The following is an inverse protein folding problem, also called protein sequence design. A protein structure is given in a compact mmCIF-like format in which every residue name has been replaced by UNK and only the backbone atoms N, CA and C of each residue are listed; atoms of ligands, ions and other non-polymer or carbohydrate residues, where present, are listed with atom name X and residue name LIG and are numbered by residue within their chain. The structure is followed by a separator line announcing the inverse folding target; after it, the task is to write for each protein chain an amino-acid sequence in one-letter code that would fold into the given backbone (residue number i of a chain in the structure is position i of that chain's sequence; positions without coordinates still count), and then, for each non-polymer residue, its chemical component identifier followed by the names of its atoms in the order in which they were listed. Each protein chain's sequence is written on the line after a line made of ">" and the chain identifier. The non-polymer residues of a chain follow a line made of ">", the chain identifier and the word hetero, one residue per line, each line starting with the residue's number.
data_IF_371000239147
#
_entry.id   IF_371000239147
#
_cell.length_a   1.000
_cell.length_b   1.000
_cell.length_c   1.000
_cell.angle_alpha   90.00
_cell.angle_beta   90.00
_cell.angle_gamma   90.00
#
_symmetry.space_group_name_H-M   'P 1'
#
loop_
_entity.id
_entity.type
_entity.pdbx_description
1 polymer ?
#
# COMPACT_ATOMS: atom_id res chain seq x y z
N UNK A 1 -19.71 -4.99 7.83
CA UNK A 1 -17.67 -4.62 7.45
C UNK A 1 -17.56 -3.58 6.97
N UNK A 2 -16.40 -2.83 6.47
CA UNK A 2 -15.99 -1.71 5.90
C UNK A 2 -14.45 -2.81 5.50
N UNK A 3 -14.27 -3.14 4.36
CA UNK A 3 -12.81 -3.91 3.68
C UNK A 3 -11.69 -2.31 3.89
N UNK A 4 -11.00 -2.45 4.70
CA UNK A 4 -9.49 -1.52 3.93
C UNK A 4 -9.24 -1.66 2.43
N UNK A 5 -10.07 -0.77 1.63
CA UNK A 5 -9.30 -0.92 0.34
C UNK A 5 -7.83 -0.74 0.40
N UNK A 6 -7.41 0.45 0.83
CA UNK A 6 -5.85 0.98 0.84
C UNK A 6 -5.09 -0.01 1.50
N UNK A 7 -5.31 -1.06 2.54
CA UNK A 7 -4.22 -2.13 3.14
C UNK A 7 -4.59 -3.25 1.73
N UNK A 8 -5.57 -3.43 1.39
CA UNK A 8 -5.84 -4.82 0.02
C UNK A 8 -4.68 -4.12 -0.98
N UNK A 9 -4.89 -2.79 -1.67
CA UNK A 9 -4.11 -2.35 -2.83
C UNK A 9 -3.26 -2.29 -2.27
N UNK A 10 -2.53 -1.73 -0.84
CA UNK A 10 -0.80 -1.88 -0.57
C UNK A 10 -0.44 -3.25 -0.74
N UNK A 11 -0.73 -4.28 -0.01
CA UNK A 11 -0.45 -5.44 -0.46
C UNK A 11 -0.16 -5.61 -1.81
N UNK A 12 -1.27 -5.19 -2.80
CA UNK A 12 -1.21 -5.85 -4.01
C UNK A 12 -0.04 -5.08 -4.92
N UNK A 13 0.26 -3.74 -4.08
CA UNK A 13 1.55 -2.90 -5.02
C UNK A 13 2.84 -3.25 -4.64
N UNK A 14 2.89 -4.20 -3.38
CA UNK A 14 4.26 -4.89 -2.53
C UNK A 14 4.29 -6.25 -3.25
N UNK A 15 2.97 -6.92 -3.37
CA UNK A 15 3.21 -8.18 -4.00
C UNK A 15 3.77 -8.49 -5.48
N UNK A 16 2.86 -7.19 -6.38
CA UNK A 16 3.13 -7.27 -7.96
C UNK A 16 4.68 -6.66 -7.79
N UNK A 17 4.67 -5.79 -7.18
CA UNK A 17 6.64 -5.76 -7.30
C UNK A 17 7.02 -7.15 -6.64
N UNK A 18 7.49 -7.84 -5.45
CA UNK A 18 7.46 -8.95 -5.39
C UNK A 18 8.02 -10.01 -6.90
N UNK A 19 6.54 -9.84 -7.38
CA UNK A 19 6.48 -11.01 -8.61
C UNK A 19 7.48 -10.28 -9.89
N UNK A 20 7.68 -9.04 -9.52
CA UNK A 20 8.56 -8.82 -11.18
C UNK A 20 9.92 -8.88 -10.42
N UNK A 21 9.91 -9.38 -8.87
CA UNK A 21 11.55 -9.61 -8.86
C UNK A 21 11.86 -11.34 -8.57
N UNK A 22 10.64 -11.76 -9.38
CA UNK A 22 10.85 -13.42 -9.54
C UNK A 22 9.96 -14.55 -8.40
N UNK A 23 9.38 -13.70 -7.66
CA UNK A 23 8.31 -14.48 -6.35
C UNK A 23 7.67 -15.66 -7.10
N UNK A 24 7.59 -16.74 -7.50
CA UNK A 24 7.01 -17.90 -8.26
C UNK A 24 5.37 -18.51 -7.62
N UNK A 25 5.79 -18.22 -6.21
CA UNK A 25 4.21 -19.03 -5.77
C UNK A 25 3.53 -18.09 -4.65
N UNK A 26 2.91 -17.02 -4.99
CA UNK A 26 2.32 -16.01 -3.92
C UNK A 26 0.71 -16.60 -3.91
N UNK A 27 -0.03 -16.68 -3.09
CA UNK A 27 -1.06 -16.90 -2.12
C UNK A 27 -2.23 -16.82 -3.30
N UNK A 28 -3.51 -17.24 -3.65
CA UNK A 28 -4.40 -16.82 -3.94
C UNK A 28 -4.74 -15.24 -3.48
N UNK A 29 -5.38 -15.46 -2.17
CA UNK A 29 -5.35 -13.42 -2.20
C UNK A 29 -4.27 -12.94 -2.40
N UNK A 30 -3.10 -12.86 -2.33
CA UNK A 30 -1.91 -12.10 -2.69
C UNK A 30 -2.19 -11.85 -4.07
N UNK A 31 -2.22 -12.99 -5.16
CA UNK A 31 -2.62 -12.88 -6.39
C UNK A 31 -3.68 -11.85 -6.80
N UNK A 32 -4.52 -12.47 -5.91
CA UNK A 32 -5.98 -11.52 -6.19
C UNK A 32 -5.46 -9.96 -5.80
N UNK A 33 -4.56 -9.63 -4.97
CA UNK A 33 -4.48 -8.13 -4.40
C UNK A 33 -3.78 -7.62 -5.60
N UNK A 34 -2.07 -8.53 -5.93
CA UNK A 34 -1.60 -7.95 -7.35
C UNK A 34 -2.14 -7.56 -8.57
N UNK A 35 -2.86 -8.49 -8.82
CA UNK A 35 -3.97 -8.50 -10.19
C UNK A 35 -4.70 -7.27 -9.62
N UNK A 36 -5.46 -6.96 -9.25
CA UNK A 36 -6.43 -6.12 -8.80
C UNK A 36 -5.39 -4.84 -9.12
N UNK A 37 -4.53 -4.30 -8.23
CA UNK A 37 -3.80 -3.32 -8.04
C UNK A 37 -2.94 -2.88 -9.49
N UNK A 38 -2.32 -3.74 -10.44
CA UNK A 38 -2.25 -3.48 -11.62
C UNK A 38 -3.54 -3.17 -12.96
N UNK A 39 -4.78 -3.63 -12.67
CA UNK A 39 -5.90 -3.64 -13.60
C UNK A 39 -6.23 -2.06 -13.11
N UNK A 40 -5.85 -1.50 -12.38
CA UNK A 40 -6.64 -0.17 -11.78
C UNK A 40 -5.93 0.90 -12.50
N UNK A 41 -6.22 1.80 -13.42
CA UNK A 41 -5.35 3.02 -14.22
C UNK A 41 -5.58 4.13 -13.08
N UNK A 42 -5.31 4.21 -12.01
CA UNK A 42 -5.44 5.65 -11.40
C UNK A 42 -5.68 5.45 -9.68
N UNK A 43 -4.89 4.29 -9.30
CA UNK A 43 -4.51 3.82 -7.66
C UNK A 43 -4.81 5.40 -7.15
N UNK A 44 -3.92 6.35 -6.97
CA UNK A 44 -3.52 7.19 -6.20
C UNK A 44 -5.40 7.98 -5.96
N UNK A 45 -6.48 8.39 -7.25
CA UNK A 45 -7.58 8.91 -7.32
C UNK A 45 -8.59 8.08 -6.49
N UNK A 46 -8.51 6.66 -6.75
CA UNK A 46 -9.29 5.62 -6.02
C UNK A 46 -8.88 5.91 -4.49
N UNK A 47 -8.08 5.65 -4.25
CA UNK A 47 -7.66 5.86 -2.76
C UNK A 47 -7.75 6.91 -2.25
N UNK A 48 -7.86 8.26 -2.47
CA UNK A 48 -8.31 9.58 -2.15
C UNK A 48 -9.76 9.55 -2.09
N UNK A 49 -10.89 8.62 -2.76
CA UNK A 49 -12.49 8.95 -2.77
C UNK A 49 -12.49 7.82 -1.73
N UNK A 50 -11.41 6.76 -1.60
CA UNK A 50 -12.06 5.85 -0.63
C UNK A 50 -12.54 5.80 0.55
N UNK A 51 -13.18 5.61 1.08
CA UNK A 51 -14.04 5.76 2.56
C UNK A 51 -13.40 6.49 3.93
N UNK A 52 -11.80 5.50 3.70
CA UNK A 52 -10.66 6.20 4.75
C UNK A 52 -10.00 7.58 4.24
N UNK A 53 -10.00 7.24 2.96
CA UNK A 53 -8.99 8.39 2.27
C UNK A 53 -9.74 9.87 2.24
N UNK A 54 -11.60 9.47 2.03
CA UNK A 54 -12.66 10.55 2.22
C UNK A 54 -12.57 10.88 3.71
N UNK A 55 -12.21 10.38 4.54
CA UNK A 55 -12.53 10.52 6.20
C UNK A 55 -11.18 11.13 6.67
N UNK A 56 -9.91 10.64 6.33
CA UNK A 56 -8.68 11.60 6.94
C UNK A 56 -8.65 13.22 5.53
N UNK A 57 -9.43 13.22 4.81
CA UNK A 57 -9.58 14.26 3.92
C UNK A 57 -10.61 15.28 4.80
N UNK A 58 -11.56 14.35 5.49
CA UNK A 58 -12.54 15.76 5.60
C UNK A 58 -12.06 15.86 7.50
N UNK A 59 -11.03 14.60 7.81
CA UNK A 59 -10.97 15.34 9.11
C UNK A 59 -9.70 16.20 9.10
N UNK A 60 -8.93 17.07 8.06
CA UNK A 60 -8.11 18.25 7.91
C UNK A 60 -6.51 17.27 7.42
N UNK A 61 -6.51 16.14 7.02
CA UNK A 61 -5.32 15.67 6.68
C UNK A 61 -5.24 15.48 5.08
N UNK A 62 -5.66 15.77 4.35
CA UNK A 62 -5.42 16.00 2.73
C UNK A 62 -3.80 15.29 2.52
N UNK A 63 -3.07 15.92 3.08
CA UNK A 63 -1.56 15.98 3.03
C UNK A 63 -0.74 14.49 3.50
N UNK A 64 -1.38 14.00 4.77
CA UNK A 64 -1.40 12.71 5.05
C UNK A 64 -1.72 12.00 4.04
N UNK A 65 -2.44 12.13 3.25
CA UNK A 65 -3.32 10.65 2.55
C UNK A 65 -2.52 11.21 0.90
N UNK A 66 -1.99 12.21 0.54
CA UNK A 66 -1.43 12.21 -0.62
C UNK A 66 -0.14 12.03 -0.27
N UNK A 67 0.91 11.97 0.53
CA UNK A 67 1.83 11.81 1.26
C UNK A 67 1.64 9.80 1.04
N UNK A 68 0.73 9.26 1.88
CA UNK A 68 0.46 7.64 1.96
C UNK A 68 0.22 6.96 0.34
N UNK A 69 -0.15 7.49 -0.57
CA UNK A 69 -0.36 6.87 -1.74
C UNK A 69 0.65 7.36 -2.59
N UNK A 70 1.77 7.79 -2.37
CA UNK A 70 3.14 7.72 -3.04
C UNK A 70 3.46 6.35 -3.55
N UNK A 71 3.48 6.49 -4.47
CA UNK A 71 4.63 4.84 -4.59
C UNK A 71 6.09 4.93 -4.43
N UNK A 72 6.63 4.25 -4.09
CA UNK A 72 8.24 4.61 -3.86
C UNK A 72 8.85 5.31 -3.22
N UNK A 73 8.26 6.46 -2.59
CA UNK A 73 8.32 7.28 -1.77
C UNK A 73 9.75 7.31 -1.12
N UNK A 74 10.04 6.22 -0.42
CA UNK A 74 11.14 6.17 0.72
C UNK A 74 11.65 4.85 -0.17
N UNK A 75 13.35 4.45 0.32
CA UNK A 75 13.84 4.09 0.71
C UNK A 75 14.05 2.47 1.36
N UNK A 76 13.64 3.51 2.91
CA UNK A 76 13.65 3.28 4.13
C UNK A 76 12.61 2.19 4.35
N UNK A 77 13.43 0.57 5.09
CA UNK A 77 12.26 -0.28 5.45
C UNK A 77 12.35 -0.69 6.50
N UNK A 78 11.30 -0.04 7.92
CA UNK A 78 11.25 0.04 9.30
C UNK A 78 11.59 -1.27 9.68
N UNK A 79 12.53 -1.96 10.43
CA UNK A 79 12.25 -3.12 10.87
C UNK A 79 11.88 -3.30 12.46
N UNK A 80 10.72 -3.79 12.86
CA UNK A 80 10.62 -4.20 14.78
C UNK A 80 12.34 -4.87 15.37
N UNK A 81 12.59 -3.81 15.95
CA UNK A 81 14.18 -4.49 17.08
C UNK A 81 13.19 -4.03 18.40
N UNK A 82 13.65 -5.03 19.46
CA UNK A 82 13.64 -4.93 20.69
C UNK A 82 12.14 -3.55 21.18
N UNK A 83 11.38 -3.82 20.71
CA UNK A 83 9.77 -3.05 20.60
C UNK A 83 10.03 -1.57 19.92
N UNK A 84 10.91 -1.41 19.07
CA UNK A 84 10.87 -0.51 18.45
C UNK A 84 11.36 -0.54 16.75
N UNK A 85 10.96 0.58 16.22
CA UNK A 85 11.06 0.57 14.81
C UNK A 85 12.76 1.31 14.56
N UNK A 86 13.19 0.28 13.39
CA UNK A 86 14.45 1.57 13.21
C UNK A 86 14.61 0.83 12.05
N UNK A 87 15.65 1.93 11.30
CA UNK A 87 15.84 2.07 9.75
C UNK A 87 16.53 0.60 9.61
N UNK A 88 16.10 -0.28 8.47
CA UNK A 88 16.86 -1.32 7.95
C UNK A 88 17.60 -0.54 6.84
N UNK A 89 19.00 0.28 6.91
CA UNK A 89 20.10 0.52 5.99
C UNK A 89 20.70 -0.59 5.59
N UNK A 90 20.95 -1.38 4.75
CA UNK A 90 21.53 -1.71 4.15
C UNK A 90 22.75 -2.01 4.34
#
# INVERSE_FOLDING_TARGET
>A
MRPALEDWLGAGALTAALIDRGLDTPSPEAQAAASTFRALPDVPALLRTSASGRELISGGFPDDVALAIDLDADSTVPVLVDGAFTDHSG
#
